data_IF_689211713471
#
_entry.id   IF_689211713471
#
_cell.length_a   1.000
_cell.length_b   1.000
_cell.length_c   1.000
_cell.angle_alpha   90.00
_cell.angle_beta   90.00
_cell.angle_gamma   90.00
#
_symmetry.space_group_name_H-M   'P 1'
#
loop_
_entity.id
_entity.type
_entity.pdbx_description
1 polymer ?
#
# COMPACT_ATOMS: atom_id res chain seq x y z
N UNK A 1 -13.07 -15.31 38.91
CA UNK A 1 -12.23 -15.65 38.94
C UNK A 1 -11.55 -16.38 37.86
N UNK A 2 -11.19 -15.25 37.34
CA UNK A 2 -10.44 -16.57 35.55
C UNK A 2 -8.85 -16.63 36.03
N UNK A 3 -9.07 -17.98 35.45
CA UNK A 3 -7.79 -18.88 35.91
C UNK A 3 -6.98 -18.86 34.68
N UNK A 4 -5.72 -18.89 34.84
CA UNK A 4 -4.90 -18.47 33.50
C UNK A 4 -4.44 -20.08 32.81
N UNK A 5 -5.51 -20.23 31.76
CA UNK A 5 -5.23 -21.42 30.80
C UNK A 5 -3.60 -21.86 30.93
N UNK A 6 -3.53 -23.52 30.68
CA UNK A 6 -2.42 -23.95 31.35
C UNK A 6 -1.25 -24.08 30.19
N UNK A 7 -0.96 -22.91 29.14
CA UNK A 7 -0.65 -22.70 28.05
C UNK A 7 0.26 -21.05 27.79
N UNK A 8 -0.91 -20.49 28.75
CA UNK A 8 -0.25 -19.01 28.36
C UNK A 8 0.78 -18.45 29.35
N UNK A 9 1.62 -17.83 28.67
CA UNK A 9 2.75 -16.86 29.54
C UNK A 9 2.08 -15.77 29.90
N UNK A 10 2.05 -15.30 31.15
CA UNK A 10 2.38 -13.43 31.70
C UNK A 10 3.25 -13.31 31.22
N UNK A 11 3.05 -12.13 31.09
CA UNK A 11 4.36 -10.87 30.06
C UNK A 11 4.31 -9.80 31.17
N UNK A 12 2.75 -9.44 31.59
CA UNK A 12 3.25 -8.16 32.68
C UNK A 12 1.82 -7.62 32.75
N UNK A 13 1.99 -6.21 33.09
CA UNK A 13 0.21 -5.56 33.28
C UNK A 13 0.30 -4.41 32.10
N UNK A 14 -0.78 -4.40 32.11
CA UNK A 14 -1.36 -2.51 30.92
C UNK A 14 -1.33 -1.31 31.89
N UNK A 15 -0.87 -0.32 31.20
CA UNK A 15 -0.99 0.73 32.26
C UNK A 15 -1.89 1.29 32.65
N UNK A 16 -3.36 0.63 32.19
CA UNK A 16 -4.64 0.99 32.70
C UNK A 16 -5.16 2.45 31.98
N UNK A 17 -4.70 2.75 30.18
CA UNK A 17 -5.30 3.34 29.55
C UNK A 17 -6.14 2.89 28.43
N UNK A 18 -7.26 3.85 28.40
CA UNK A 18 -8.28 3.41 27.27
C UNK A 18 -8.54 4.45 26.18
N UNK A 19 -9.06 3.82 25.41
CA UNK A 19 -9.26 4.44 24.23
C UNK A 19 -10.72 5.54 24.19
N UNK A 20 -10.87 6.84 23.63
CA UNK A 20 -11.80 7.48 24.27
C UNK A 20 -11.98 8.48 23.26
N UNK A 21 -13.08 9.31 22.32
CA UNK A 21 -13.08 10.30 21.54
C UNK A 21 -11.47 10.15 20.74
N UNK A 22 -10.91 9.39 20.21
CA UNK A 22 -8.88 8.74 19.79
C UNK A 22 -8.33 9.78 20.36
N UNK A 23 -8.29 9.55 21.57
CA UNK A 23 -7.09 9.74 22.41
C UNK A 23 -7.22 8.76 23.76
N UNK A 24 -5.92 8.60 24.19
CA UNK A 24 -5.67 7.85 25.25
C UNK A 24 -5.90 8.09 27.02
N UNK A 25 -7.17 8.11 27.73
CA UNK A 25 -7.59 8.34 28.35
C UNK A 25 -6.79 7.23 29.89
N UNK A 26 -6.32 7.53 30.72
CA UNK A 26 -6.09 7.07 31.98
C UNK A 26 -7.58 6.48 32.40
N UNK A 27 -7.71 5.43 33.42
CA UNK A 27 -9.22 4.85 33.91
C UNK A 27 -8.38 3.81 34.99
N UNK A 28 -7.19 3.89 35.10
CA UNK A 28 -7.00 2.87 36.60
C UNK A 28 -6.78 1.76 35.90
N UNK A 29 -7.78 0.90 35.27
CA UNK A 29 -8.00 -0.15 35.28
C UNK A 29 -6.93 -1.31 34.94
N UNK A 30 -6.12 -1.66 35.64
CA UNK A 30 -5.05 -2.51 35.29
C UNK A 30 -5.31 -4.28 34.35
N UNK A 31 -5.15 -4.43 33.81
CA UNK A 31 -5.40 -6.00 32.52
C UNK A 31 -4.06 -6.71 33.08
N UNK A 32 -3.93 -7.63 33.15
CA UNK A 32 -2.63 -9.14 33.35
C UNK A 32 -2.76 -9.27 31.56
N UNK A 33 -1.41 -9.31 31.17
CA UNK A 33 -1.60 -9.60 29.46
C UNK A 33 -1.04 -11.16 29.69
N UNK A 34 -1.83 -11.60 28.63
CA UNK A 34 -0.89 -13.57 28.96
C UNK A 34 -1.02 -13.99 26.91
N UNK A 35 0.24 -14.48 26.70
CA UNK A 35 1.03 -14.66 25.48
C UNK A 35 0.57 -16.57 25.25
N UNK A 36 0.20 -16.94 23.91
CA UNK A 36 0.90 -18.32 23.73
C UNK A 36 1.62 -18.36 22.20
N UNK A 37 2.70 -18.43 21.84
CA UNK A 37 2.72 -18.73 21.07
C UNK A 37 2.16 -19.79 19.93
N UNK A 38 1.79 -19.36 18.95
CA UNK A 38 1.40 -19.96 18.33
C UNK A 38 2.11 -20.88 16.83
N UNK A 39 3.46 -20.89 16.99
CA UNK A 39 4.21 -21.03 15.90
C UNK A 39 5.76 -21.34 16.84
N UNK A 40 6.77 -21.98 16.03
CA UNK A 40 7.98 -22.12 17.15
C UNK A 40 8.92 -21.17 16.84
N UNK A 41 8.86 -19.84 15.72
CA UNK A 41 9.40 -18.96 15.19
C UNK A 41 8.50 -17.73 15.50
N UNK A 42 7.55 -17.45 16.61
CA UNK A 42 6.69 -16.57 16.58
C UNK A 42 7.51 -15.19 17.10
N UNK A 43 7.82 -15.42 17.95
CA UNK A 43 8.71 -14.05 18.68
C UNK A 43 10.13 -13.61 17.51
N UNK A 44 10.78 -14.24 16.99
CA UNK A 44 11.80 -13.74 15.95
C UNK A 44 10.57 -13.49 15.10
N UNK A 45 9.91 -13.72 14.18
CA UNK A 45 8.64 -13.24 13.28
C UNK A 45 8.10 -11.80 13.52
N UNK A 46 7.37 -11.80 14.92
CA UNK A 46 6.98 -10.67 15.45
C UNK A 46 7.79 -9.44 15.58
N UNK A 47 9.34 -9.77 16.08
CA UNK A 47 10.39 -8.78 16.39
C UNK A 47 10.63 -8.16 15.16
N UNK A 48 10.39 -9.19 13.99
CA UNK A 48 11.05 -8.67 12.90
C UNK A 48 11.14 -7.39 12.11
N UNK A 49 12.20 -7.15 11.20
CA UNK A 49 11.86 -5.69 10.68
C UNK A 49 10.92 -5.20 9.70
N UNK A 50 10.61 -6.70 9.06
CA UNK A 50 10.02 -6.78 7.66
C UNK A 50 8.71 -7.45 7.96
N UNK A 51 7.66 -7.79 7.57
CA UNK A 51 6.18 -8.70 7.40
C UNK A 51 7.32 -10.04 7.07
N UNK A 52 6.93 -11.25 7.99
CA UNK A 52 7.53 -12.52 7.84
C UNK A 52 6.01 -13.16 6.89
N UNK A 53 6.36 -14.19 5.76
CA UNK A 53 5.48 -14.54 5.33
C UNK A 53 4.33 -15.76 6.43
N UNK A 54 5.00 -15.51 7.24
CA UNK A 54 3.78 -16.28 8.34
C UNK A 54 2.72 -15.60 8.96
N UNK A 55 2.99 -14.37 8.92
CA UNK A 55 1.95 -13.44 9.19
C UNK A 55 1.16 -13.23 8.29
N UNK A 56 1.32 -13.45 7.02
CA UNK A 56 0.91 -12.60 5.60
C UNK A 56 0.40 -14.42 5.15
N UNK A 57 0.37 -15.36 5.88
CA UNK A 57 -0.61 -16.45 5.82
C UNK A 57 -1.98 -16.47 5.78
N UNK A 58 -2.53 -15.13 5.28
CA UNK A 58 -3.80 -15.02 5.05
C UNK A 58 -4.06 -15.31 3.51
N UNK A 59 -4.26 -16.01 2.48
CA UNK A 59 -4.22 -16.12 1.16
C UNK A 59 -4.75 -15.20 0.41
N UNK A 60 -6.13 -14.59 0.90
CA UNK A 60 -6.96 -13.58 0.41
C UNK A 60 -6.13 -12.00 0.54
N UNK A 61 -5.01 -11.91 0.92
CA UNK A 61 -4.22 -10.71 1.03
C UNK A 61 -2.12 -11.48 0.33
N UNK A 62 -2.46 -11.64 -0.42
CA UNK A 62 -0.68 -12.15 -1.05
C UNK A 62 -1.15 -11.01 -2.22
N UNK A 63 -0.31 -9.69 -1.52
CA UNK A 63 -0.16 -8.59 -2.83
C UNK A 63 1.33 -8.98 -2.45
N UNK A 64 2.50 -9.20 -3.37
CA UNK A 64 3.69 -8.90 -3.39
C UNK A 64 4.01 -7.55 -3.39
N UNK A 65 5.02 -7.01 -1.66
CA UNK A 65 5.34 -6.23 -1.51
C UNK A 65 6.91 -5.39 -2.70
N UNK A 66 6.24 -4.94 -3.58
CA UNK A 66 6.99 -4.57 -4.88
C UNK A 66 7.24 -3.52 -4.52
N UNK A 67 8.65 -3.36 -4.36
CA UNK A 67 9.40 -2.03 -4.43
C UNK A 67 9.27 -1.46 -5.88
N UNK A 68 8.72 -0.48 -6.25
CA UNK A 68 9.19 0.14 -7.27
C UNK A 68 9.78 1.11 -7.76
N UNK A 69 10.93 1.71 -6.80
CA UNK A 69 11.67 2.26 -6.83
C UNK A 69 13.36 1.26 -7.19
N UNK A 70 13.06 0.07 -7.10
CA UNK A 70 14.13 -1.04 -7.19
C UNK A 70 13.66 -2.25 -8.62
N UNK A 71 12.31 -2.38 -8.70
CA UNK A 71 11.87 -3.17 -9.32
C UNK A 71 12.08 -3.15 -11.18
N UNK A 72 12.41 -4.12 -12.02
CA UNK A 72 12.75 -3.56 -13.24
C UNK A 72 11.22 -3.73 -13.92
N UNK A 73 10.93 -2.46 -14.53
CA UNK A 73 9.11 -1.66 -14.93
C UNK A 73 9.97 -1.84 -16.42
N UNK A 74 11.07 -2.35 -16.87
CA UNK A 74 11.11 -1.88 -18.92
C UNK A 74 9.97 -2.55 -19.68
N UNK A 75 9.91 -3.83 -19.35
CA UNK A 75 9.46 -4.88 -20.14
C UNK A 75 7.62 -4.37 -20.21
N UNK A 76 7.47 -4.35 -18.58
CA UNK A 76 6.06 -3.71 -18.27
C UNK A 76 5.68 -2.22 -19.01
N UNK A 77 6.90 -1.23 -19.26
CA UNK A 77 6.46 0.21 -19.65
C UNK A 77 6.51 0.41 -21.01
N UNK A 78 7.32 -0.59 -22.10
CA UNK A 78 7.73 -1.20 -23.23
C UNK A 78 6.29 -1.69 -23.81
N UNK A 79 5.40 -2.90 -23.28
CA UNK A 79 4.46 -3.20 -23.52
C UNK A 79 3.43 -1.77 -23.54
N UNK A 80 3.12 -1.19 -22.38
CA UNK A 80 2.16 -0.21 -22.43
C UNK A 80 2.31 0.75 -23.70
N UNK A 81 3.43 1.41 -23.67
CA UNK A 81 3.94 2.11 -25.02
C UNK A 81 3.36 1.89 -25.95
N UNK A 82 3.35 0.40 -26.52
CA UNK A 82 2.66 0.13 -27.60
C UNK A 82 1.13 0.00 -27.62
N UNK A 83 0.03 0.38 -26.58
CA UNK A 83 -1.10 0.94 -26.88
C UNK A 83 -1.30 1.95 -27.60
N UNK A 84 -2.11 2.13 -28.56
CA UNK A 84 -2.28 3.78 -28.91
C UNK A 84 -3.32 4.19 -28.03
N UNK A 85 -3.06 5.88 -27.65
CA UNK A 85 -3.63 6.55 -26.91
C UNK A 85 -5.03 7.01 -27.63
N UNK A 86 -6.18 6.43 -27.24
CA UNK A 86 -7.78 6.76 -28.00
C UNK A 86 -8.25 8.10 -28.06
N UNK A 87 -7.30 8.63 -26.61
CA UNK A 87 -7.86 10.10 -26.20
C UNK A 87 -7.69 11.04 -27.59
N UNK A 88 -9.02 12.27 -27.35
CA UNK A 88 -8.56 13.42 -28.68
C UNK A 88 -7.21 14.04 -27.98
N UNK A 89 -6.04 14.43 -28.80
CA UNK A 89 -4.86 15.16 -28.60
C UNK A 89 -5.40 16.56 -27.92
N UNK A 90 -6.19 16.99 -28.45
CA UNK A 90 -6.83 18.68 -27.52
C UNK A 90 -6.80 18.19 -25.56
N UNK A 91 -5.77 19.19 -25.27
CA UNK A 91 -6.06 19.07 -23.72
C UNK A 91 -5.35 17.67 -22.68
N UNK A 92 -4.48 17.18 -23.78
CA UNK A 92 -4.07 15.88 -23.20
C UNK A 92 -2.77 16.52 -22.33
N UNK A 93 -2.47 16.38 -21.16
CA UNK A 93 -1.73 17.06 -19.79
C UNK A 93 -0.88 15.50 -19.39
N UNK A 94 -1.41 14.21 -19.08
CA UNK A 94 -0.56 13.10 -18.72
C UNK A 94 -0.40 12.15 -20.14
N UNK A 95 0.71 11.53 -20.12
CA UNK A 95 1.08 10.82 -20.94
C UNK A 95 0.35 9.21 -20.92
N UNK A 96 0.00 8.64 -22.16
CA UNK A 96 -1.36 7.55 -21.99
C UNK A 96 -0.70 6.37 -20.92
N UNK A 97 0.49 5.73 -21.77
CA UNK A 97 1.39 4.87 -21.19
C UNK A 97 1.81 5.33 -20.04
N UNK A 98 2.32 6.30 -19.41
CA UNK A 98 2.83 6.65 -18.50
C UNK A 98 1.17 6.57 -17.17
N UNK A 99 0.09 7.04 -17.58
CA UNK A 99 -0.80 6.88 -16.84
C UNK A 99 -1.27 4.83 -16.62
N UNK A 100 -0.93 4.22 -17.86
CA UNK A 100 -1.42 2.75 -17.71
C UNK A 100 -0.49 2.45 -16.90
N UNK A 101 0.58 2.81 -17.40
CA UNK A 101 1.87 2.26 -16.12
C UNK A 101 1.71 2.54 -14.51
N UNK A 102 1.42 3.75 -14.46
CA UNK A 102 1.18 4.33 -13.18
C UNK A 102 -0.34 2.84 -12.17
N UNK A 103 -1.35 2.99 -13.05
CA UNK A 103 -3.02 1.76 -12.87
C UNK A 103 -2.60 0.61 -12.67
N UNK A 104 -1.44 0.12 -13.52
CA UNK A 104 -0.90 -1.42 -13.53
C UNK A 104 -0.04 -1.24 -12.07
N UNK A 105 0.76 -0.62 -11.87
CA UNK A 105 1.63 -0.47 -10.46
C UNK A 105 0.83 -0.50 -9.20
N UNK A 106 -0.20 0.48 -9.34
CA UNK A 106 -1.33 0.49 -7.91
C UNK A 106 -2.21 -0.81 -7.98
N UNK A 107 -2.29 -1.57 -9.13
CA UNK A 107 -2.83 -2.39 -9.14
C UNK A 107 -2.22 -3.77 -8.55
N UNK A 108 -1.10 -3.72 -9.06
CA UNK A 108 0.17 -5.08 -8.49
C UNK A 108 0.75 -4.56 -7.12
N UNK A 109 0.58 -3.60 -6.90
CA UNK A 109 0.52 -3.24 -5.21
C UNK A 109 -0.87 -3.32 -4.72
N UNK A 110 -1.84 -3.91 -5.27
CA UNK A 110 -2.84 -4.82 -4.31
C UNK A 110 -4.28 -3.45 -4.68
N UNK A 111 -4.54 -2.90 -4.86
CA UNK A 111 -5.20 -1.38 -5.30
C UNK A 111 -6.36 -1.93 -6.31
N UNK A 112 -7.84 -2.28 -5.74
CA UNK A 112 -8.80 -2.60 -6.77
C UNK A 112 -9.60 -1.70 -7.38
N UNK A 113 -9.92 -0.41 -6.44
CA UNK A 113 -10.78 0.52 -6.99
C UNK A 113 -9.77 1.66 -7.47
N UNK A 114 -11.13 2.55 -8.68
CA UNK A 114 -10.50 3.55 -9.06
C UNK A 114 -9.60 4.67 -8.27
N UNK A 115 -10.53 5.21 -6.88
CA UNK A 115 -10.33 5.65 -5.66
C UNK A 115 -8.58 5.13 -4.80
N UNK A 116 -8.61 3.91 -4.98
CA UNK A 116 -7.37 3.13 -4.43
C UNK A 116 -6.01 3.57 -5.56
N UNK A 117 -6.60 3.45 -6.83
CA UNK A 117 -5.29 3.68 -7.62
C UNK A 117 -5.17 4.65 -7.63
N UNK A 118 -5.54 6.18 -7.41
CA UNK A 118 -5.67 7.51 -7.26
C UNK A 118 -4.71 7.72 -6.09
N UNK A 119 -5.57 7.45 -4.65
CA UNK A 119 -4.55 7.40 -3.48
C UNK A 119 -3.21 7.03 -3.21
N UNK A 120 -2.80 5.63 -4.33
CA UNK A 120 -1.76 5.28 -4.61
C UNK A 120 -0.83 6.00 -5.38
N UNK A 121 -0.99 6.45 -6.53
CA UNK A 121 -0.57 7.55 -7.39
C UNK A 121 0.24 8.98 -6.68
N UNK A 122 -1.15 9.21 -6.00
CA UNK A 122 -0.80 10.87 -5.00
C UNK A 122 -0.02 10.34 -3.77
N UNK A 123 0.15 9.09 -3.16
CA UNK A 123 1.16 9.02 -2.00
C UNK A 123 2.61 8.44 -2.58
N UNK A 124 2.69 8.14 -4.25
CA UNK A 124 3.46 7.55 -4.95
C UNK A 124 5.38 8.47 -4.09
N UNK A 125 6.34 7.74 -4.22
CA UNK A 125 7.37 8.43 -4.41
C UNK A 125 7.60 9.42 -5.22
N UNK A 126 9.34 10.56 -5.14
CA UNK A 126 9.23 11.03 -6.80
C UNK A 126 9.93 10.63 -7.25
N UNK A 127 10.62 9.23 -6.63
CA UNK A 127 12.00 8.68 -8.10
C UNK A 127 10.58 7.32 -8.41
N UNK A 128 9.66 7.05 -7.56
CA UNK A 128 8.92 5.96 -8.55
C UNK A 128 7.71 7.12 -9.57
N UNK A 129 7.47 8.46 -9.29
CA UNK A 129 6.65 9.10 -10.20
C UNK A 129 7.87 9.42 -11.47
N UNK A 130 9.28 9.38 -11.09
CA UNK A 130 10.13 9.56 -12.50
C UNK A 130 10.25 8.55 -13.07
N UNK A 131 10.61 7.38 -12.50
CA UNK A 131 10.58 6.13 -12.94
C UNK A 131 9.48 5.55 -13.73
N UNK A 132 8.46 5.86 -13.34
CA UNK A 132 6.87 5.62 -14.15
C UNK A 132 6.78 6.80 -15.14
N UNK A 133 7.04 8.02 -15.30
CA UNK A 133 7.36 8.66 -16.15
C UNK A 133 6.15 10.11 -16.12
N UNK A 134 6.07 10.08 -15.27
CA UNK A 134 4.98 10.92 -14.12
C UNK A 134 5.08 12.31 -14.77
N UNK A 135 4.13 13.46 -15.39
CA UNK A 135 3.80 14.39 -15.65
C UNK A 135 4.92 15.32 -15.17
N UNK A 136 5.71 16.49 -15.43
CA UNK A 136 6.41 17.38 -14.23
C UNK A 136 5.31 18.80 -14.07
N UNK A 137 5.03 18.87 -12.94
CA UNK A 137 4.74 20.29 -12.68
C UNK A 137 5.24 21.59 -13.41
N UNK A 138 4.61 22.19 -14.23
CA UNK A 138 5.36 23.50 -14.55
C UNK A 138 5.64 24.53 -13.04
N UNK A 139 4.78 24.79 -12.32
CA UNK A 139 4.86 25.55 -10.95
C UNK A 139 5.79 25.12 -9.92
N UNK A 140 5.64 23.80 -9.64
CA UNK A 140 6.90 23.15 -8.88
C UNK A 140 8.26 22.37 -9.67
N UNK A 141 8.00 22.01 -10.66
CA UNK A 141 9.09 20.93 -11.01
C UNK A 141 9.37 19.67 -10.55
N UNK A 142 8.28 19.69 -9.47
CA UNK A 142 7.89 18.04 -9.21
C UNK A 142 6.94 16.97 -10.32
N UNK A 143 7.81 16.01 -10.55
CA UNK A 143 6.68 14.52 -10.65
C UNK A 143 5.53 14.88 -10.46
N UNK A 144 4.05 15.04 -10.98
CA UNK A 144 2.91 15.00 -10.30
C UNK A 144 1.91 13.53 -10.92
N UNK A 145 1.66 12.89 -10.28
CA UNK A 145 0.73 11.96 -10.44
C UNK A 145 -0.42 12.60 -11.57
N UNK A 146 -1.51 11.14 -12.20
CA UNK A 146 -3.08 11.59 -13.20
C UNK A 146 -3.40 11.93 -11.89
N UNK A 147 -4.88 12.66 -12.28
CA UNK A 147 -5.91 12.97 -10.96
C UNK A 147 -7.02 11.82 -11.49
N UNK A 148 -7.35 11.41 -10.11
CA UNK A 148 -8.47 10.18 -10.40
C UNK A 148 -9.82 10.46 -11.81
N UNK A 149 -9.98 11.46 -12.00
CA UNK A 149 -10.52 12.13 -13.54
C UNK A 149 -10.16 11.40 -14.88
N UNK A 150 -8.77 11.23 -14.47
CA UNK A 150 -7.29 10.84 -15.45
C UNK A 150 -7.40 9.16 -15.45
N UNK A 151 -6.90 8.99 -14.30
CA UNK A 151 -7.58 7.38 -13.85
C UNK A 151 -8.31 7.08 -14.66
N UNK A 152 -9.49 7.42 -14.16
CA UNK A 152 -11.16 6.82 -14.36
C UNK A 152 -10.78 7.04 -15.98
N UNK A 153 -10.56 7.71 -16.57
CA UNK A 153 -10.77 8.20 -18.23
C UNK A 153 -9.66 6.78 -18.48
N UNK A 154 -8.55 6.88 -18.98
CA UNK A 154 -7.71 6.08 -19.15
C UNK A 154 -8.40 4.42 -18.89
N UNK A 155 -8.47 3.97 -17.47
CA UNK A 155 -9.11 2.67 -17.08
C UNK A 155 -10.53 1.99 -18.26
N UNK A 156 -11.09 3.05 -18.99
CA UNK A 156 -12.38 2.75 -19.23
C UNK A 156 -12.23 3.05 -20.70
N UNK A 157 -10.64 3.69 -21.26
CA UNK A 157 -10.68 3.59 -22.81
C UNK A 157 -9.86 2.46 -23.14
N UNK A 158 -9.25 2.24 -22.19
CA UNK A 158 -8.22 0.75 -22.95
C UNK A 158 -9.40 -0.93 -23.02
N UNK A 159 -9.90 -1.03 -23.68
CA UNK A 159 -10.64 -2.19 -24.75
C UNK A 159 -10.05 -3.40 -24.83
#
# INVERSE_FOLDING_TARGET
TCYGASSFLRLGETAGYGRRSGRYVAHGQIKHVYVRSLHRRSREVLSGTFDHPLLLANPRSEVAQIDFNTADLSSLIERLETITDPRDPRGVRHDFASTLVLIACATLAGNKSLVALSEWCDSSSQEVLCRLGARISPATGLRIPPSYATIRRAAMEVN
#
